data_IF_223635042547
#
_entry.id   IF_223635042547
#
_cell.length_a   1.000
_cell.length_b   1.000
_cell.length_c   1.000
_cell.angle_alpha   90.00
_cell.angle_beta   90.00
_cell.angle_gamma   90.00
#
_symmetry.space_group_name_H-M   'P 1'
#
loop_
_entity.id
_entity.type
_entity.pdbx_description
1 polymer ?
#
# COMPACT_ATOMS: atom_id res chain seq x y z
N UNK A 1 -9.77 5.58 0.37
CA UNK A 1 -8.47 4.86 0.24
C UNK A 1 -9.61 3.63 -0.39
N UNK A 2 -10.59 3.07 1.02
CA UNK A 2 -11.24 1.78 0.63
C UNK A 2 -12.20 1.56 -0.84
N UNK A 3 -12.98 2.79 -1.00
CA UNK A 3 -13.49 2.20 -2.64
C UNK A 3 -12.72 2.14 -3.57
N UNK A 4 -11.65 2.51 -3.47
CA UNK A 4 -10.21 2.77 -4.20
C UNK A 4 -10.35 1.13 -4.38
N UNK A 5 -9.77 0.38 -3.50
CA UNK A 5 -9.38 -0.67 -3.01
C UNK A 5 -10.26 -1.94 -3.33
N UNK A 6 -11.86 -1.21 -3.25
CA UNK A 6 -12.50 -2.72 -3.58
C UNK A 6 -13.12 -2.50 -4.55
N UNK A 7 -12.92 -1.54 -5.69
CA UNK A 7 -13.29 -1.32 -7.00
C UNK A 7 -11.94 -1.93 -7.78
N UNK A 8 -10.44 -1.96 -7.31
CA UNK A 8 -9.72 -2.29 -7.76
C UNK A 8 -9.57 -4.13 -7.18
N UNK A 9 -9.93 -4.75 -6.39
CA UNK A 9 -10.04 -6.19 -5.96
C UNK A 9 -11.40 -6.92 -6.88
N UNK A 10 -12.01 -5.74 -7.54
CA UNK A 10 -13.11 -6.40 -8.38
C UNK A 10 -14.51 -6.67 -7.29
N UNK A 11 -14.47 -5.92 -6.00
CA UNK A 11 -15.52 -6.56 -4.72
C UNK A 11 -16.84 -5.49 -5.12
N UNK A 12 -17.75 -6.14 -4.94
CA UNK A 12 -18.96 -5.03 -5.54
C UNK A 12 -19.93 -4.97 -3.71
N UNK A 13 -19.71 -5.92 -2.90
CA UNK A 13 -20.17 -6.01 -1.40
C UNK A 13 -19.71 -4.98 -0.50
N UNK A 14 -20.05 -4.65 0.50
CA UNK A 14 -19.47 -3.95 1.72
C UNK A 14 -19.69 -4.85 2.78
N UNK A 15 -19.52 -6.25 2.43
CA UNK A 15 -19.35 -7.44 3.61
C UNK A 15 -18.04 -7.23 4.01
N UNK A 16 -17.28 -7.35 3.54
CA UNK A 16 -15.10 -6.89 3.73
C UNK A 16 -14.47 -5.77 3.83
N UNK A 17 -15.87 -5.02 3.82
CA UNK A 17 -14.89 -3.45 4.41
C UNK A 17 -14.90 -3.24 5.37
N UNK A 18 -14.45 -3.91 6.35
CA UNK A 18 -14.21 -3.78 7.64
C UNK A 18 -12.72 -4.51 7.60
N UNK A 19 -12.36 -5.51 6.57
CA UNK A 19 -11.18 -6.29 6.69
C UNK A 19 -10.34 -5.43 5.50
N UNK A 20 -10.69 -4.62 4.54
CA UNK A 20 -10.35 -4.11 3.54
C UNK A 20 -9.33 -2.85 3.89
N UNK A 21 -10.46 -1.97 5.48
CA UNK A 21 -9.81 -1.43 5.93
C UNK A 21 -8.64 -1.34 6.97
N UNK A 22 -8.57 -2.82 7.21
CA UNK A 22 -7.69 -3.36 8.17
C UNK A 22 -7.08 -3.94 7.26
N UNK A 23 -6.39 -3.70 6.43
CA UNK A 23 -5.46 -4.29 5.47
C UNK A 23 -4.65 -2.86 5.45
N UNK A 24 -5.82 -1.95 4.76
CA UNK A 24 -5.15 -0.66 4.18
C UNK A 24 -4.44 0.21 5.49
N UNK A 25 -4.94 -0.09 6.56
CA UNK A 25 -3.73 0.52 7.57
C UNK A 25 -2.20 -0.17 7.86
N UNK A 26 -2.47 -1.43 7.54
CA UNK A 26 -1.65 -2.34 7.52
C UNK A 26 -0.22 -1.81 6.30
N UNK A 27 -0.82 -1.60 4.66
CA UNK A 27 -0.26 -1.31 4.40
C UNK A 27 0.06 0.17 4.41
N UNK A 28 0.28 0.84 5.34
CA UNK A 28 0.22 2.50 5.57
C UNK A 28 1.40 2.01 6.44
N UNK A 29 0.85 1.51 7.67
CA UNK A 29 2.25 1.06 8.61
C UNK A 29 3.68 0.29 8.26
N UNK A 30 3.10 -0.41 7.17
CA UNK A 30 4.50 -0.87 6.52
C UNK A 30 5.02 -0.09 5.25
N UNK A 31 4.62 1.00 4.84
CA UNK A 31 5.00 2.17 4.32
C UNK A 31 5.75 2.69 4.94
N UNK A 32 5.34 3.39 6.40
CA UNK A 32 5.95 4.23 7.61
C UNK A 32 7.33 3.37 7.86
N UNK A 33 6.95 2.04 7.83
CA UNK A 33 8.62 1.26 8.70
C UNK A 33 9.66 1.47 8.04
N UNK A 34 9.07 1.53 6.41
CA UNK A 34 10.13 1.91 5.26
C UNK A 34 10.69 3.38 4.85
N UNK A 35 10.05 4.15 5.93
CA UNK A 35 10.48 5.51 6.14
C UNK A 35 9.68 6.38 4.64
N UNK A 36 8.30 6.08 4.62
CA UNK A 36 7.72 6.69 3.44
C UNK A 36 6.63 7.56 4.71
N UNK A 37 7.22 8.47 4.47
CA UNK A 37 6.57 9.56 5.26
C UNK A 37 5.18 10.74 4.81
N UNK A 38 5.17 10.64 2.93
CA UNK A 38 4.38 11.17 2.25
C UNK A 38 3.23 9.97 1.91
N UNK A 39 1.85 9.74 2.61
CA UNK A 39 1.22 8.43 2.70
C UNK A 39 -0.31 8.84 2.04
N UNK A 40 -0.34 10.37 1.34
CA UNK A 40 -2.01 11.15 0.99
C UNK A 40 -2.50 10.09 0.26
N UNK A 41 -3.74 9.35 0.85
CA UNK A 41 -4.56 8.91 -0.16
C UNK A 41 -5.44 9.40 -1.09
N UNK A 42 -4.80 10.50 -1.99
CA UNK A 42 -5.39 10.82 -3.21
C UNK A 42 -3.56 10.19 -4.27
N UNK A 43 -2.66 10.47 -3.50
CA UNK A 43 -1.75 10.27 -4.57
C UNK A 43 -1.65 8.80 -5.22
N UNK A 44 -1.35 8.68 -6.63
CA UNK A 44 -1.24 7.57 -7.51
C UNK A 44 -0.17 6.27 -7.37
N UNK A 45 0.43 6.78 -6.56
CA UNK A 45 1.64 5.97 -6.34
C UNK A 45 1.53 5.42 -5.14
N UNK A 46 0.80 6.20 -4.04
CA UNK A 46 0.56 5.48 -2.73
C UNK A 46 -0.75 4.55 -3.19
N UNK A 47 -1.72 5.20 -4.19
CA UNK A 47 -3.19 4.50 -4.14
C UNK A 47 -2.28 3.21 -4.57
N UNK A 48 -1.44 2.90 -5.64
CA UNK A 48 -0.97 1.76 -6.45
C UNK A 48 -0.50 1.02 -4.92
N UNK A 49 0.28 1.27 -4.08
CA UNK A 49 1.10 0.50 -3.29
C UNK A 49 -0.01 -0.19 -2.21
N UNK A 50 -0.49 0.75 -1.90
CA UNK A 50 -1.85 0.14 -0.97
C UNK A 50 -2.90 -0.77 -1.57
N UNK A 51 -3.21 -0.30 -3.06
CA UNK A 51 -3.97 -1.83 -3.80
C UNK A 51 -2.87 -2.73 -3.83
N UNK A 52 -1.72 -2.64 -3.85
CA UNK A 52 -0.95 -4.19 -4.46
C UNK A 52 -1.19 -4.65 -3.07
N UNK A 53 -0.65 -3.82 -2.42
CA UNK A 53 -0.46 -4.62 -0.70
C UNK A 53 -2.11 -5.94 -0.42
N UNK A 54 -3.31 -4.52 -0.38
CA UNK A 54 -4.27 -5.62 -0.19
C UNK A 54 -4.72 -6.61 -0.92
N UNK A 55 -4.55 -6.30 -2.28
CA UNK A 55 -4.25 -7.77 -2.97
C UNK A 55 -3.77 -8.91 -3.17
N UNK A 56 -2.29 -8.29 -2.24
CA UNK A 56 -1.76 -9.59 -1.85
C UNK A 56 -2.05 -10.63 -0.45
N UNK A 57 -2.47 -9.74 -0.09
CA UNK A 57 -3.35 -10.04 1.60
C UNK A 57 -4.77 -10.19 1.90
N UNK A 58 -5.41 -9.92 0.64
CA UNK A 58 -6.94 -10.00 0.70
C UNK A 58 -7.22 -12.08 0.08
N UNK A 59 -7.40 -12.74 0.81
CA UNK A 59 -7.76 -14.21 0.74
C UNK A 59 -6.61 -14.54 0.54
N UNK A 60 -7.06 -16.21 -0.59
CA UNK A 60 -5.74 -16.65 -1.07
C UNK A 60 -5.53 -16.69 -2.80
N UNK A 61 -4.42 -16.04 -3.05
CA UNK A 61 -4.31 -15.50 -4.43
C UNK A 61 -3.05 -16.27 -4.89
N UNK A 62 -3.43 -16.76 -6.42
CA UNK A 62 -2.47 -17.92 -6.77
C UNK A 62 -1.17 -17.42 -7.46
N UNK A 63 -1.31 -15.85 -7.65
CA UNK A 63 -0.06 -15.09 -7.59
C UNK A 63 0.66 -14.00 -6.40
N UNK A 64 0.59 -14.69 -5.34
CA UNK A 64 1.02 -14.16 -4.08
C UNK A 64 2.57 -13.53 -4.33
N UNK A 65 3.52 -14.32 -5.09
CA UNK A 65 4.99 -14.03 -5.02
C UNK A 65 5.32 -12.66 -5.86
N UNK A 66 4.35 -13.26 -7.11
CA UNK A 66 4.54 -11.73 -8.30
C UNK A 66 4.01 -10.44 -7.73
N UNK A 67 2.82 -10.63 -6.99
CA UNK A 67 2.34 -9.20 -6.39
C UNK A 67 3.39 -8.96 -4.83
N UNK A 68 3.93 -9.89 -4.21
CA UNK A 68 4.68 -9.45 -2.96
C UNK A 68 6.38 -8.44 -4.05
N UNK A 69 6.37 -9.40 -4.75
CA UNK A 69 7.62 -8.81 -5.73
C UNK A 69 7.28 -7.64 -6.08
N UNK A 70 6.43 -7.40 -6.55
CA UNK A 70 5.42 -5.51 -7.25
C UNK A 70 5.40 -4.74 -6.05
N UNK A 71 5.07 -5.56 -5.03
CA UNK A 71 5.05 -4.48 -3.75
C UNK A 71 5.94 -3.96 -2.99
N UNK A 72 7.42 -5.07 -2.88
CA UNK A 72 8.48 -4.66 -2.10
C UNK A 72 9.69 -4.00 -3.26
N UNK A 73 8.80 -4.23 -4.85
CA UNK A 73 9.58 -2.54 -5.49
C UNK A 73 8.93 -1.29 -5.55
N UNK A 74 7.35 -2.02 -5.37
CA UNK A 74 6.91 -0.03 -4.98
C UNK A 74 7.37 0.55 -3.71
N UNK A 75 7.02 0.04 -2.52
CA UNK A 75 8.07 -0.07 -1.41
C UNK A 75 9.50 0.09 -1.87
N UNK A 76 10.38 0.01 -2.14
CA UNK A 76 11.68 0.33 -2.48
C UNK A 76 11.62 1.49 -2.97
N UNK A 77 11.12 1.55 -4.13
CA UNK A 77 11.12 2.87 -4.58
C UNK A 77 10.53 3.98 -3.71
N UNK A 78 9.52 3.63 -3.23
CA UNK A 78 8.87 4.73 -2.57
C UNK A 78 9.83 5.33 -1.25
N UNK A 79 10.73 4.67 -0.47
CA UNK A 79 11.45 4.92 0.73
C UNK A 79 12.74 5.53 -0.31
N UNK A 80 13.21 5.46 -1.11
CA UNK A 80 14.00 6.14 -1.64
C UNK A 80 13.89 7.53 -2.71
N UNK A 81 12.59 7.47 -3.03
CA UNK A 81 12.39 9.19 -3.98
C UNK A 81 11.98 9.79 -2.86
N UNK A 82 12.69 11.19 -3.19
CA UNK A 82 12.54 12.37 -2.51
C UNK A 82 11.15 13.26 -3.01
N UNK A 83 10.55 13.68 -1.82
CA UNK A 83 9.17 13.61 -1.76
C UNK A 83 8.11 12.55 -1.37
N UNK A 84 8.81 11.51 -1.20
CA UNK A 84 7.98 10.40 -0.14
C UNK A 84 8.81 10.23 1.26
N UNK A 85 10.03 10.37 1.00
CA UNK A 85 11.15 9.94 2.08
C UNK A 85 11.73 11.45 2.83
N UNK A 86 11.54 11.81 4.09
CA UNK A 86 12.58 13.17 4.89
C UNK A 86 13.98 12.43 5.09
N UNK A 87 14.84 12.80 4.36
CA UNK A 87 16.09 12.64 4.34
C UNK A 87 16.69 13.76 5.49
N UNK A 88 15.99 14.82 5.97
CA UNK A 88 16.70 15.62 6.72
C UNK A 88 16.67 15.39 8.40
N UNK A 89 15.89 14.05 8.40
CA UNK A 89 16.58 13.21 9.95
C UNK A 89 17.84 12.79 9.80
N UNK A 90 18.50 12.91 8.63
CA UNK A 90 20.06 11.83 8.48
C UNK A 90 21.05 12.90 9.01
N UNK A 91 20.60 14.25 8.85
CA UNK A 91 21.88 15.49 9.28
C UNK A 91 22.19 15.66 10.85
N UNK A 92 21.61 14.93 11.70
CA UNK A 92 21.07 15.27 12.81
C UNK A 92 21.60 14.68 13.78
#
# INVERSE_FOLDING_TARGET
MLEKVRLALRITTTAFDSELSDLINAAYADLGIAGVVNTESTDPIIIRAVTTYCRMNFGEVSDYDRLKASYDEQKAQLSMASGYTDYSMLEA
#
